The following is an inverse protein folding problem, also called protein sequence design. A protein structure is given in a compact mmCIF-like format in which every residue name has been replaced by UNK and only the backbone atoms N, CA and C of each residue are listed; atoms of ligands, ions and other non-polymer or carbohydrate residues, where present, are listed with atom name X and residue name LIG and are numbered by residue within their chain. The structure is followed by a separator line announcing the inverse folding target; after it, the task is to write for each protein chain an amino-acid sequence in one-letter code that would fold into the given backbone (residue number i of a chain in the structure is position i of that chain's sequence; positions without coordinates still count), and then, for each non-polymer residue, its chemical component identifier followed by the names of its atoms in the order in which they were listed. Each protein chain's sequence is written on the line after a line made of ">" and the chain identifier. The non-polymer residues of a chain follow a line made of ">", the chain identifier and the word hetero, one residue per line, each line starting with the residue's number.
data_IF_948484398357
#
_entry.id   IF_948484398357
#
_cell.length_a   1.000
_cell.length_b   1.000
_cell.length_c   1.000
_cell.angle_alpha   90.00
_cell.angle_beta   90.00
_cell.angle_gamma   90.00
#
_symmetry.space_group_name_H-M   'P 1'
#
loop_
_entity.id
_entity.type
_entity.pdbx_description
1 polymer ?
#
# COMPACT_ATOMS: atom_id res chain seq x y z
N UNK A 1 10.34 -2.09 -0.65
CA UNK A 1 11.08 -2.53 1.28
C UNK A 1 9.55 -0.60 0.96
N UNK A 2 8.82 -0.11 0.03
CA UNK A 2 7.71 0.68 0.31
C UNK A 2 7.16 0.93 1.27
N UNK A 3 6.09 0.07 1.89
CA UNK A 3 5.60 0.07 3.28
C UNK A 3 6.12 0.30 4.29
N UNK A 4 7.15 -0.86 4.60
CA UNK A 4 7.69 -1.07 5.71
C UNK A 4 8.86 0.19 6.31
N UNK A 5 9.54 0.72 5.24
CA UNK A 5 10.31 1.86 4.92
C UNK A 5 9.14 2.81 5.97
N UNK A 6 8.19 3.03 5.24
CA UNK A 6 7.29 4.24 5.15
C UNK A 6 6.96 3.96 7.00
N UNK A 7 6.99 3.56 7.48
CA UNK A 7 6.52 3.23 9.14
C UNK A 7 7.89 3.52 9.92
N UNK A 8 8.71 2.37 9.50
CA UNK A 8 9.96 1.96 10.29
C UNK A 8 10.80 3.65 10.16
N UNK A 9 11.10 4.05 9.03
CA UNK A 9 11.43 5.51 8.69
C UNK A 9 10.70 6.18 9.56
N UNK A 10 9.54 6.42 9.83
CA UNK A 10 8.42 7.40 9.72
C UNK A 10 8.41 8.27 9.01
N UNK A 11 8.39 8.05 7.64
CA UNK A 11 7.84 9.26 6.44
C UNK A 11 6.57 9.31 6.16
N UNK A 12 5.92 8.37 6.81
CA UNK A 12 4.11 8.05 6.88
C UNK A 12 3.89 9.32 8.01
N UNK A 13 4.33 9.66 8.70
CA UNK A 13 4.25 10.21 9.96
C UNK A 13 4.50 11.85 9.51
N UNK A 14 5.72 12.04 9.17
CA UNK A 14 5.92 12.98 8.05
C UNK A 14 4.53 13.62 7.56
N UNK A 15 4.35 13.00 6.01
CA UNK A 15 3.47 13.07 5.30
C UNK A 15 2.19 13.58 5.94
N UNK A 16 1.67 13.01 6.74
CA UNK A 16 0.68 13.31 7.69
C UNK A 16 0.66 14.54 8.32
N UNK A 17 1.43 15.31 8.86
CA UNK A 17 1.96 16.56 8.90
C UNK A 17 1.75 17.62 7.88
N UNK A 18 1.82 17.51 7.18
CA UNK A 18 2.03 18.14 5.41
C UNK A 18 0.57 17.23 4.51
N UNK A 19 -0.74 16.86 5.18
CA UNK A 19 -1.21 16.50 4.56
C UNK A 19 -1.30 15.69 3.36
N UNK A 20 -0.24 15.07 3.14
CA UNK A 20 0.22 14.40 1.93
C UNK A 20 0.54 15.05 0.76
N UNK A 21 0.97 15.99 0.86
CA UNK A 21 1.07 17.01 -0.04
C UNK A 21 2.65 16.51 -1.30
N UNK A 22 2.03 16.34 -2.37
CA UNK A 22 2.88 15.56 -3.38
C UNK A 22 3.34 14.23 -3.17
N UNK A 23 2.26 13.75 -2.36
CA UNK A 23 2.70 12.33 -2.46
C UNK A 23 1.20 11.48 -2.99
N UNK A 24 1.66 10.42 -3.62
CA UNK A 24 0.43 9.24 -4.08
C UNK A 24 -0.05 8.75 -2.39
N UNK A 25 -1.18 7.91 -3.04
CA UNK A 25 -1.88 6.56 -2.28
C UNK A 25 -2.43 7.48 -0.88
N UNK A 26 -2.57 9.01 -1.22
CA UNK A 26 -2.78 9.68 0.40
C UNK A 26 -4.09 8.41 1.51
N UNK A 27 -5.02 8.14 0.71
CA UNK A 27 -6.23 7.30 0.75
C UNK A 27 -5.98 6.06 1.38
N UNK A 28 -5.47 5.55 0.68
CA UNK A 28 -4.99 3.95 1.19
C UNK A 28 -3.88 4.27 2.69
N UNK A 29 -3.13 5.26 3.11
CA UNK A 29 -2.17 5.24 3.96
C UNK A 29 -3.06 5.90 4.99
N UNK A 30 -4.53 6.98 5.05
CA UNK A 30 -5.03 6.99 5.74
C UNK A 30 -5.71 5.83 5.93
N UNK A 31 -6.09 5.34 5.40
CA UNK A 31 -6.76 4.22 6.21
C UNK A 31 -6.32 3.22 6.81
N UNK A 32 -4.75 2.76 6.29
CA UNK A 32 -3.63 2.00 7.15
C UNK A 32 -3.86 2.98 8.99
N UNK A 33 -3.33 3.95 8.78
CA UNK A 33 -2.86 5.07 9.44
C UNK A 33 -4.33 4.66 10.96
N UNK A 34 -5.78 4.58 10.46
CA UNK A 34 -6.67 4.44 11.40
C UNK A 34 -6.44 3.43 12.05
N UNK A 35 -6.36 2.09 11.30
CA UNK A 35 -6.08 0.89 11.80
C UNK A 35 -5.28 0.39 12.85
N UNK A 36 -3.74 1.37 12.15
CA UNK A 36 -3.02 1.00 12.73
C UNK A 36 -2.77 1.43 14.33
N UNK A 37 -3.03 2.61 14.63
CA UNK A 37 -3.77 3.02 15.76
C UNK A 37 -4.05 2.18 17.13
N UNK A 38 -4.67 0.82 16.66
CA UNK A 38 -5.90 0.29 17.03
C UNK A 38 -4.80 -1.03 17.96
N UNK A 39 -3.26 -1.16 17.25
CA UNK A 39 -2.57 -2.67 17.46
C UNK A 39 -1.78 -2.06 17.67
N UNK A 40 -0.54 -2.82 18.55
CA UNK A 40 1.06 -2.87 18.89
C UNK A 40 1.63 -3.56 17.52
N UNK A 41 1.76 -3.37 16.38
CA UNK A 41 2.52 -3.84 15.14
C UNK A 41 4.02 -3.75 15.60
N UNK A 42 4.76 -5.19 15.49
CA UNK A 42 5.81 -5.36 14.74
C UNK A 42 6.17 -5.88 13.48
N UNK A 43 6.80 -4.83 12.72
CA UNK A 43 7.44 -5.17 11.24
C UNK A 43 8.23 -5.83 11.25
N UNK A 44 8.41 -6.97 10.14
CA UNK A 44 9.28 -8.19 9.80
C UNK A 44 9.33 -7.63 8.21
N UNK A 45 10.92 -7.31 7.41
CA UNK A 45 10.79 -6.86 6.11
C UNK A 45 11.52 -8.68 5.99
N UNK A 46 10.71 -8.91 5.16
CA UNK A 46 11.01 -10.46 4.19
C UNK A 46 11.58 -10.22 2.79
N UNK A 47 12.54 -10.74 2.41
CA UNK A 47 13.13 -11.00 1.06
C UNK A 47 11.64 -11.68 0.27
N UNK A 48 11.62 -11.24 -1.00
CA UNK A 48 10.87 -12.21 -2.01
C UNK A 48 11.52 -13.26 -2.69
N UNK A 49 10.76 -14.00 -2.62
CA UNK A 49 11.36 -15.26 -3.06
C UNK A 49 12.30 -16.49 -2.66
N UNK A 50 12.16 -16.09 -1.60
CA UNK A 50 13.05 -16.40 -0.35
C UNK A 50 12.75 -17.77 0.70
N UNK A 51 12.07 -18.70 0.38
CA UNK A 51 11.32 -19.78 0.44
C UNK A 51 10.34 -19.52 2.03
N UNK A 52 9.95 -18.53 2.31
CA UNK A 52 8.89 -18.02 2.85
C UNK A 52 7.69 -18.46 3.24
N UNK A 53 7.11 -19.66 3.45
CA UNK A 53 5.76 -20.18 2.93
C UNK A 53 4.58 -19.35 2.77
N UNK A 54 4.23 -18.84 3.93
CA UNK A 54 3.12 -17.64 4.27
C UNK A 54 3.47 -16.14 3.05
N UNK A 55 4.79 -16.02 3.02
CA UNK A 55 4.89 -14.89 1.69
C UNK A 55 4.69 -15.25 0.61
N UNK A 56 5.27 -16.22 0.39
CA UNK A 56 5.15 -17.29 -1.51
C UNK A 56 3.44 -17.31 -1.72
N UNK A 57 3.21 -17.88 -0.69
CA UNK A 57 1.11 -17.54 -0.52
C UNK A 57 0.87 -16.86 -0.65
N UNK A 58 1.36 -15.67 -0.52
CA UNK A 58 0.72 -14.10 -0.72
C UNK A 58 0.78 -14.06 -1.79
N UNK A 59 2.30 -14.13 -2.30
CA UNK A 59 2.85 -13.62 -3.88
C UNK A 59 1.50 -14.51 -4.83
N UNK A 60 1.67 -16.46 -4.64
CA UNK A 60 0.89 -16.78 -5.60
C UNK A 60 -0.74 -16.36 -5.72
N UNK A 61 -1.20 -15.84 -4.65
CA UNK A 61 -2.63 -15.11 -4.26
C UNK A 61 -2.88 -14.02 -5.38
N UNK A 62 -1.94 -13.21 -4.88
CA UNK A 62 -1.71 -11.29 -5.57
C UNK A 62 -2.15 -11.79 -7.64
N UNK A 63 -0.91 -12.83 -7.65
CA UNK A 63 -0.49 -12.88 -8.90
C UNK A 63 -1.85 -13.57 -9.45
N UNK A 64 -2.68 -14.55 -9.08
CA UNK A 64 -3.74 -15.45 -9.37
C UNK A 64 -5.05 -14.38 -9.28
N UNK A 65 -4.93 -13.22 -8.56
CA UNK A 65 -5.90 -12.34 -8.27
C UNK A 65 -6.03 -11.63 -9.99
N UNK A 66 -4.58 -10.78 -9.69
CA UNK A 66 -4.02 -10.06 -10.55
C UNK A 66 -4.64 -10.20 -12.14
N UNK A 67 -4.51 -11.72 -12.45
CA UNK A 67 -4.84 -12.28 -13.66
C UNK A 67 -6.35 -12.42 -14.06
N UNK A 68 -6.76 -12.32 -13.17
CA UNK A 68 -8.71 -12.56 -12.98
C UNK A 68 -9.36 -11.13 -13.08
N UNK A 69 -9.08 -10.50 -14.29
CA UNK A 69 -9.53 -9.01 -14.38
C UNK A 69 -10.84 -8.62 -14.22
N UNK A 70 -11.92 -9.50 -14.84
CA UNK A 70 -13.04 -9.59 -14.56
C UNK A 70 -13.96 -9.23 -13.25
N UNK A 71 -12.83 -10.05 -12.28
CA UNK A 71 -13.08 -10.12 -10.98
C UNK A 71 -12.74 -8.91 -9.87
N UNK A 72 -12.12 -8.22 -10.76
CA UNK A 72 -11.66 -7.11 -10.00
C UNK A 72 -12.33 -5.55 -10.30
N UNK A 73 -12.42 -5.04 -9.05
CA UNK A 73 -13.33 -4.00 -8.49
C UNK A 73 -12.38 -2.86 -8.86
N UNK A 74 -13.02 -1.53 -9.79
CA UNK A 74 -12.37 -0.39 -9.58
C UNK A 74 -11.99 -0.10 -8.56
N UNK A 75 -10.05 0.85 -8.65
CA UNK A 75 -9.84 1.56 -7.86
C UNK A 75 -10.13 2.88 -8.11
N UNK A 76 -11.37 3.57 -7.16
CA UNK A 76 -11.76 4.93 -7.87
C UNK A 76 -10.86 5.64 -7.43
N UNK A 77 -10.50 6.08 -6.39
CA UNK A 77 -9.61 6.89 -6.33
C UNK A 77 -7.82 6.61 -7.21
N UNK A 78 -7.37 6.05 -7.03
CA UNK A 78 -6.18 5.45 -8.29
C UNK A 78 -6.65 6.21 -9.73
N UNK A 79 -8.15 5.72 -10.13
CA UNK A 79 -8.32 6.15 -11.40
C UNK A 79 -8.79 7.48 -11.40
N UNK A 80 -9.55 8.15 -10.32
CA UNK A 80 -9.46 10.02 -10.64
C UNK A 80 -8.12 10.41 -10.48
N UNK A 81 -7.00 9.87 -9.60
CA UNK A 81 -5.76 10.72 -9.55
C UNK A 81 -5.19 10.65 -11.06
N UNK A 82 -5.16 9.27 -11.41
CA UNK A 82 -4.14 9.03 -12.85
C UNK A 82 -4.75 10.33 -14.03
N UNK A 83 -6.81 10.01 -14.00
CA UNK A 83 -7.15 11.22 -14.94
C UNK A 83 -7.03 12.46 -14.42
N UNK A 84 -6.72 13.27 -13.06
CA UNK A 84 -6.05 14.45 -13.38
C UNK A 84 -4.93 14.78 -13.24
N UNK A 85 -3.93 13.52 -13.67
CA UNK A 85 -2.29 13.73 -14.03
C UNK A 85 -2.36 13.62 -15.29
N UNK A 86 -3.59 13.08 -15.91
CA UNK A 86 -3.68 13.46 -17.59
C UNK A 86 -4.01 14.65 -18.04
N UNK A 87 -4.81 15.55 -17.53
CA UNK A 87 -5.51 15.96 -17.49
C UNK A 87 -4.47 17.84 -18.02
N UNK A 88 -3.03 17.54 -16.79
CA UNK A 88 -2.74 18.89 -16.59
C UNK A 88 -1.11 18.29 -17.26
#
# INVERSE_FOLDING_TARGET
>A
KYVIDSIEKKWVFGWLKTSFKGKKNKDLWLQYLSAHKQHNIKFVWVKGHNNHPENERCDELAVAASKNKPAQSIDYEFEAERNKSTLL
#
